data_IF_437901247775
#
_entry.id   IF_437901247775
#
_cell.length_a   1.000
_cell.length_b   1.000
_cell.length_c   1.000
_cell.angle_alpha   90.00
_cell.angle_beta   90.00
_cell.angle_gamma   90.00
#
_symmetry.space_group_name_H-M   'P 1'
#
loop_
_entity.id
_entity.type
_entity.pdbx_description
1 polymer ?
#
# COMPACT_ATOMS: atom_id res chain seq x y z
N UNK A 1 -2.50 -9.54 11.76
CA UNK A 1 -2.54 -8.88 12.85
C UNK A 1 -2.60 -7.71 12.65
N UNK A 2 -3.79 -6.72 13.54
CA UNK A 2 -4.41 -5.63 13.14
C UNK A 2 -3.12 -4.53 13.58
N UNK A 3 -3.13 -3.43 12.86
CA UNK A 3 -1.64 -2.39 13.76
C UNK A 3 -2.14 -2.38 15.20
N UNK A 4 -1.60 -1.41 16.06
CA UNK A 4 -1.54 -1.73 17.42
C UNK A 4 -2.43 -0.03 17.65
N UNK A 5 -3.38 0.08 18.37
CA UNK A 5 -4.09 1.45 18.63
C UNK A 5 -2.62 2.15 19.02
N UNK A 6 -3.01 3.34 18.46
CA UNK A 6 -1.90 4.86 18.20
C UNK A 6 -2.82 5.67 19.46
N UNK A 7 -4.21 5.45 19.44
CA UNK A 7 -4.67 6.36 20.11
C UNK A 7 -4.97 7.84 19.40
N UNK A 8 -4.85 7.88 17.76
CA UNK A 8 -5.03 9.06 17.43
C UNK A 8 -5.32 8.62 15.87
N UNK A 9 -5.86 9.58 14.70
CA UNK A 9 -5.92 9.55 13.49
C UNK A 9 -4.51 10.63 13.22
N UNK A 10 -4.78 10.32 11.68
CA UNK A 10 -3.37 10.99 11.14
C UNK A 10 -3.99 11.41 9.89
N UNK A 11 -3.32 12.91 9.16
CA UNK A 11 -3.59 13.47 8.20
C UNK A 11 -2.68 12.45 7.02
N UNK A 12 -1.86 11.83 7.36
CA UNK A 12 -1.00 11.07 6.49
C UNK A 12 -0.42 10.01 7.53
N UNK A 13 -0.48 8.39 6.69
CA UNK A 13 -0.01 7.35 7.22
C UNK A 13 1.12 6.83 5.98
N UNK A 14 2.49 6.89 6.29
CA UNK A 14 3.28 6.18 5.12
C UNK A 14 4.16 5.06 5.41
N UNK A 15 4.80 4.31 4.77
CA UNK A 15 5.26 3.53 4.24
C UNK A 15 6.71 3.93 3.26
N UNK A 16 7.99 4.09 3.44
CA UNK A 16 9.02 3.86 2.85
C UNK A 16 10.18 2.80 3.04
N UNK A 17 10.40 2.36 1.77
CA UNK A 17 10.87 1.03 1.37
C UNK A 17 9.98 -0.14 1.90
N UNK A 18 8.84 -0.11 1.28
CA UNK A 18 8.14 -1.06 1.85
C UNK A 18 8.06 -2.99 1.72
N UNK A 19 8.53 -3.74 2.49
CA UNK A 19 8.67 -4.86 2.31
C UNK A 19 8.38 -5.70 3.33
N UNK A 20 7.68 -5.17 3.95
CA UNK A 20 7.11 -5.43 4.82
C UNK A 20 5.73 -7.29 4.62
N UNK A 21 5.46 -6.60 3.55
CA UNK A 21 4.52 -7.84 2.92
C UNK A 21 5.10 -9.38 2.48
N UNK A 22 6.93 -9.23 2.35
CA UNK A 22 7.05 -10.70 2.28
C UNK A 22 7.18 -11.12 3.18
N UNK A 23 6.01 -12.25 3.67
CA UNK A 23 6.08 -13.26 4.59
C UNK A 23 7.14 -14.18 4.99
N UNK A 24 7.55 -14.97 3.74
CA UNK A 24 9.02 -16.13 3.97
C UNK A 24 9.41 -15.91 2.29
N UNK A 25 10.32 -16.80 1.92
CA UNK A 25 11.05 -16.99 0.86
C UNK A 25 10.97 -18.78 1.18
N UNK A 26 10.33 -18.80 0.10
CA UNK A 26 10.22 -20.55 -0.74
C UNK A 26 11.52 -21.11 -0.93
N UNK A 27 10.95 -22.33 -0.54
CA UNK A 27 12.79 -23.25 -1.21
C UNK A 27 13.25 -22.72 -2.49
N UNK A 28 12.17 -22.74 -3.63
CA UNK A 28 13.17 -22.04 -4.94
C UNK A 28 13.48 -20.35 -4.93
N UNK A 29 13.68 -19.93 -3.78
CA UNK A 29 14.28 -18.72 -3.54
C UNK A 29 13.06 -17.50 -3.78
N UNK A 30 12.16 -17.76 -4.13
CA UNK A 30 11.00 -16.81 -4.38
C UNK A 30 10.54 -16.11 -2.61
N UNK A 31 10.01 -14.79 -3.00
CA UNK A 31 9.40 -14.53 -1.74
C UNK A 31 7.72 -14.81 -1.78
N UNK A 32 7.34 -15.73 -0.90
CA UNK A 32 5.86 -15.56 -0.68
C UNK A 32 5.93 -14.61 -0.31
N UNK A 33 5.00 -13.83 -1.03
CA UNK A 33 4.05 -12.66 -0.65
C UNK A 33 2.73 -12.12 -0.59
N UNK A 34 2.60 -11.13 0.10
CA UNK A 34 0.86 -11.15 0.71
C UNK A 34 -0.13 -11.22 -0.40
N UNK A 35 -1.13 -11.74 -0.44
CA UNK A 35 -2.31 -11.85 -1.14
C UNK A 35 -3.14 -10.66 -1.65
N UNK A 36 -4.08 -10.66 -2.46
CA UNK A 36 -4.78 -9.37 -2.84
C UNK A 36 -5.92 -8.71 -1.42
N UNK A 37 -6.04 -9.86 -1.09
CA UNK A 37 -6.75 -10.43 0.60
C UNK A 37 -6.18 -9.87 1.57
N UNK A 38 -4.91 -9.67 1.81
CA UNK A 38 -4.22 -9.40 2.82
C UNK A 38 -3.77 -7.47 2.45
N UNK A 39 -3.29 -7.16 1.45
CA UNK A 39 -3.52 -6.05 1.14
C UNK A 39 -4.59 -4.83 1.56
N UNK A 40 -5.76 -5.72 0.91
CA UNK A 40 -6.92 -5.18 1.41
C UNK A 40 -7.61 -4.99 2.59
N UNK A 41 -7.12 -5.95 3.58
CA UNK A 41 -7.31 -5.89 5.01
C UNK A 41 -6.16 -4.68 5.41
N UNK A 42 -5.33 -4.71 5.09
CA UNK A 42 -4.00 -3.56 5.46
C UNK A 42 -4.59 -2.15 4.84
N UNK A 43 -4.95 -2.07 4.00
CA UNK A 43 -5.49 -1.11 3.47
C UNK A 43 -7.17 -0.22 4.22
N UNK A 44 -7.82 -1.45 4.54
CA UNK A 44 -8.79 -1.10 5.17
C UNK A 44 -8.63 -1.01 6.67
N UNK A 45 -7.90 -1.41 7.26
CA UNK A 45 -7.15 -1.38 8.88
C UNK A 45 -7.03 -0.10 8.87
N UNK A 46 -5.97 0.67 7.66
CA UNK A 46 -5.67 2.06 7.60
C UNK A 46 -6.09 3.07 7.42
N UNK A 47 -7.69 2.70 6.49
CA UNK A 47 -8.64 3.76 6.24
C UNK A 47 -9.40 4.66 7.40
N UNK A 48 -9.59 2.88 8.30
CA UNK A 48 -10.88 2.95 9.01
C UNK A 48 -10.18 3.28 10.67
N UNK A 49 -8.95 2.97 11.08
CA UNK A 49 -8.55 3.47 12.53
C UNK A 49 -7.64 4.49 12.32
N UNK A 50 -7.14 4.42 11.52
CA UNK A 50 -5.79 5.59 11.19
C UNK A 50 -5.72 6.73 10.21
N UNK A 51 -6.60 6.53 9.48
CA UNK A 51 -7.13 8.15 8.93
C UNK A 51 -7.85 8.88 9.60
N UNK A 52 -7.67 10.12 9.06
CA UNK A 52 -8.87 11.26 9.34
C UNK A 52 -9.25 11.58 7.73
N UNK A 53 -10.66 11.80 7.95
CA UNK A 53 -11.28 12.14 6.53
C UNK A 53 -10.70 12.35 5.24
N UNK A 54 -9.92 13.62 5.55
CA UNK A 54 -8.77 13.96 4.30
C UNK A 54 -7.64 13.28 4.50
N UNK A 55 -7.04 12.41 4.92
CA UNK A 55 -6.31 11.66 5.55
C UNK A 55 -5.77 10.75 4.26
N UNK A 56 -4.49 10.36 3.77
CA UNK A 56 -3.95 9.73 2.72
C UNK A 56 -3.04 8.83 3.50
N UNK A 57 -2.95 7.88 2.59
CA UNK A 57 -2.24 6.45 2.90
C UNK A 57 -1.29 6.64 1.84
N UNK A 58 0.36 6.79 1.45
CA UNK A 58 1.23 6.71 0.77
C UNK A 58 2.32 5.57 1.09
N UNK A 59 2.30 4.94 0.10
CA UNK A 59 2.90 3.50 -0.01
C UNK A 59 4.43 3.35 -0.99
N UNK A 60 5.38 3.39 -0.44
CA UNK A 60 6.54 3.50 -1.56
C UNK A 60 7.35 2.68 -1.23
N UNK A 61 7.17 1.60 -2.69
CA UNK A 61 7.75 0.08 -2.81
C UNK A 61 9.44 0.16 -3.12
N UNK A 62 10.13 -1.04 -2.44
CA UNK A 62 11.08 -1.44 -2.81
C UNK A 62 10.90 -2.03 -4.29
N UNK A 63 12.16 -1.58 -5.29
CA UNK A 63 12.49 -2.49 -6.29
C UNK A 63 12.26 -4.10 -5.76
N UNK A 64 12.68 -5.06 -7.10
CA UNK A 64 12.50 -6.23 -6.71
C UNK A 64 13.78 -6.29 -6.60
N UNK A 65 14.65 -7.48 -6.42
CA UNK A 65 15.98 -8.13 -6.24
C UNK A 65 16.72 -8.11 -7.66
N UNK A 66 15.80 -8.48 -8.81
CA UNK A 66 16.01 -7.99 -10.54
C UNK A 66 16.02 -6.60 -11.14
N UNK A 67 15.69 -5.23 -9.95
CA UNK A 67 15.83 -4.03 -10.34
C UNK A 67 14.00 -3.53 -11.02
N UNK A 68 13.46 -5.30 -11.12
CA UNK A 68 11.88 -4.51 -11.47
C UNK A 68 11.07 -4.05 -10.64
N UNK A 69 9.57 -3.31 -11.22
CA UNK A 69 8.98 -2.93 -10.12
C UNK A 69 8.00 -3.97 -9.30
N UNK A 70 7.33 -3.78 -7.96
CA UNK A 70 6.55 -3.68 -7.29
C UNK A 70 5.42 -4.06 -7.88
N UNK A 71 4.85 -2.98 -8.89
CA UNK A 71 3.56 -2.96 -9.47
C UNK A 71 3.80 -3.27 -11.01
N UNK A 72 3.43 -4.94 -10.96
CA UNK A 72 2.95 -5.22 -11.97
C UNK A 72 1.29 -5.07 -12.43
N UNK A 73 1.04 -5.54 -13.64
CA UNK A 73 -0.04 -5.03 -14.14
C UNK A 73 -1.23 -5.66 -13.29
N UNK A 74 -1.12 -6.81 -12.97
CA UNK A 74 -2.58 -7.56 -11.66
C UNK A 74 -1.95 -6.41 -10.57
N UNK A 75 -0.70 -6.35 -9.85
CA UNK A 75 -0.58 -5.45 -8.80
C UNK A 75 -1.06 -4.24 -9.17
N UNK A 76 -1.02 -3.01 -10.00
CA UNK A 76 -1.29 -1.86 -10.77
C UNK A 76 -2.74 -2.21 -10.55
N UNK A 77 -3.57 -2.88 -11.13
CA UNK A 77 -4.71 -2.70 -11.26
C UNK A 77 -5.94 -3.50 -10.20
N UNK A 78 -4.89 -4.15 -8.82
CA UNK A 78 -5.68 -3.92 -7.80
C UNK A 78 -5.52 -3.08 -6.95
N UNK A 79 -4.25 -2.49 -7.14
CA UNK A 79 -3.95 -0.93 -5.99
C UNK A 79 -4.90 0.02 -6.60
N UNK A 80 -5.30 0.19 -7.84
CA UNK A 80 -6.41 1.21 -8.58
C UNK A 80 -7.78 0.73 -8.25
N UNK A 81 -8.32 -0.51 -8.38
CA UNK A 81 -9.39 -0.90 -7.98
C UNK A 81 -9.99 -0.67 -6.34
N UNK A 82 -8.48 -0.75 -5.46
CA UNK A 82 -8.90 0.11 -3.97
C UNK A 82 -9.29 1.54 -4.17
N UNK A 83 -8.41 2.01 -5.16
CA UNK A 83 -8.74 3.73 -5.27
C UNK A 83 -7.07 4.60 -5.51
N UNK A 84 -6.53 3.65 -5.26
CA UNK A 84 -5.17 4.02 -5.60
C UNK A 84 -5.05 4.94 -6.49
N UNK A 85 -3.56 5.67 -6.44
CA UNK A 85 -3.17 6.70 -7.64
C UNK A 85 -1.72 5.82 -7.94
N UNK A 86 -1.65 4.92 -8.56
CA UNK A 86 -0.35 4.39 -8.84
C UNK A 86 0.70 5.72 -9.78
N UNK A 87 2.23 5.76 -8.84
CA UNK A 87 3.25 6.12 -10.08
C UNK A 87 4.43 5.91 -10.03
N UNK A 88 4.76 5.43 -10.60
CA UNK A 88 6.76 4.58 -10.66
C UNK A 88 5.79 3.44 -9.38
N UNK A 89 6.77 3.47 -8.39
CA UNK A 89 7.04 2.36 -7.29
C UNK A 89 6.14 2.97 -6.34
N UNK A 90 5.14 4.22 -6.27
CA UNK A 90 4.24 4.64 -5.08
C UNK A 90 2.64 4.59 -5.66
N UNK A 91 2.23 3.74 -4.47
CA UNK A 91 0.70 3.96 -4.71
C UNK A 91 -0.05 5.04 -3.45
N UNK A 92 -1.21 6.06 -3.47
CA UNK A 92 -1.39 6.96 -3.00
C UNK A 92 -2.81 6.73 -2.74
N UNK A 93 -3.67 5.99 -1.64
CA UNK A 93 -4.50 5.98 -1.51
C UNK A 93 -5.44 7.22 -0.48
N UNK A 94 -6.73 7.54 -0.76
CA UNK A 94 -7.61 8.42 0.18
C UNK A 94 -8.37 7.45 1.32
N UNK A 95 -8.57 8.18 2.74
CA UNK A 95 -9.22 7.65 3.69
C UNK A 95 -10.94 7.14 2.93
N UNK A 96 -11.02 7.65 1.66
CA UNK A 96 -12.67 7.33 1.11
C UNK A 96 -12.04 6.54 -0.04
N UNK A 97 -12.74 5.02 -0.78
CA UNK A 97 -12.32 4.67 -1.26
C UNK A 97 -12.38 4.73 -2.77
N UNK A 98 -13.59 6.00 -2.59
CA UNK A 98 -13.95 6.63 -4.02
C UNK A 98 -13.00 8.05 -4.44
N UNK A 99 -12.60 8.44 -3.92
CA UNK A 99 -11.36 9.66 -4.09
C UNK A 99 -10.57 9.10 -3.92
N UNK A 100 -9.95 9.21 -5.61
CA UNK A 100 -8.83 9.02 -6.26
C UNK A 100 -7.85 10.09 -5.96
N UNK A 101 -6.86 10.45 -4.71
CA UNK A 101 -5.70 11.49 -4.79
C UNK A 101 -4.51 11.66 -5.70
N UNK A 102 -4.41 12.76 -6.12
CA UNK A 102 -3.12 13.00 -7.02
C UNK A 102 -1.86 13.32 -6.38
N UNK A 103 -0.69 13.07 -7.41
CA UNK A 103 0.66 13.22 -6.70
C UNK A 103 0.92 14.99 -7.36
N UNK A 104 1.57 15.81 -6.59
CA UNK A 104 1.61 17.48 -7.35
C UNK A 104 2.58 17.15 -8.17
N UNK A 105 2.16 17.63 -9.18
CA UNK A 105 2.34 17.78 -10.92
C UNK A 105 3.77 18.69 -10.40
N UNK A 106 5.30 18.52 -10.41
CA UNK A 106 5.84 19.48 -10.52
C UNK A 106 6.27 19.61 -11.62
#
# INVERSE_FOLDING_TARGET
>A
TPLPDLGKKFDLVTGHRVCFHRIRRAENGEWLEWSSADWEFFINDVRTRFLKTDGRLLLEFNRRQDGSSFFTDEWRAFFESQGARVFRWKALLAAEPTQRPRFKQT
#
